data_IF_270754599884
#
_entry.id   IF_270754599884
#
_cell.length_a   1.000
_cell.length_b   1.000
_cell.length_c   1.000
_cell.angle_alpha   90.00
_cell.angle_beta   90.00
_cell.angle_gamma   90.00
#
_symmetry.space_group_name_H-M   'P 1'
#
loop_
_entity.id
_entity.type
_entity.pdbx_description
1 polymer ?
#
# COMPACT_ATOMS: atom_id res chain seq x y z
N UNK A 1 -60.00 -27.99 -24.43
CA UNK A 1 -60.11 -28.25 -22.95
C UNK A 1 -59.41 -28.85 -22.69
N UNK A 2 -58.18 -28.26 -21.62
CA UNK A 2 -57.25 -29.07 -20.53
C UNK A 2 -56.12 -28.77 -21.24
N UNK A 3 -54.95 -28.54 -21.35
CA UNK A 3 -54.08 -28.78 -20.08
C UNK A 3 -52.90 -27.64 -20.48
N UNK A 4 -52.79 -26.85 -19.25
CA UNK A 4 -51.83 -26.56 -19.00
C UNK A 4 -50.48 -27.13 -18.34
N UNK A 5 -49.45 -26.39 -18.65
CA UNK A 5 -48.76 -25.84 -17.29
C UNK A 5 -47.79 -27.10 -17.06
N UNK A 6 -46.31 -27.15 -17.45
CA UNK A 6 -44.81 -27.58 -16.42
C UNK A 6 -43.98 -27.45 -17.88
N UNK A 7 -43.38 -26.65 -17.88
CA UNK A 7 -41.94 -26.74 -18.85
C UNK A 7 -41.29 -25.03 -18.87
N UNK A 8 -41.09 -24.56 -17.57
CA UNK A 8 -40.67 -23.14 -17.55
C UNK A 8 -40.21 -23.64 -16.10
N UNK A 9 -39.35 -23.95 -15.72
CA UNK A 9 -38.56 -24.11 -14.37
C UNK A 9 -36.90 -25.09 -14.82
N UNK A 10 -35.92 -24.79 -15.64
CA UNK A 10 -34.61 -24.90 -15.66
C UNK A 10 -33.78 -24.30 -16.72
N UNK A 11 -33.90 -23.17 -17.02
CA UNK A 11 -32.76 -22.21 -17.12
C UNK A 11 -32.30 -20.77 -16.68
N UNK A 12 -32.55 -20.93 -15.24
CA UNK A 12 -32.13 -20.03 -14.11
C UNK A 12 -30.79 -19.88 -13.97
N UNK A 13 -30.11 -19.82 -14.99
CA UNK A 13 -28.63 -19.39 -14.92
C UNK A 13 -28.46 -18.95 -13.90
N UNK A 14 -27.55 -19.78 -12.76
CA UNK A 14 -26.59 -18.84 -11.78
C UNK A 14 -25.66 -18.15 -12.14
N UNK A 15 -26.26 -16.70 -12.48
CA UNK A 15 -25.01 -15.83 -12.25
C UNK A 15 -24.97 -15.95 -11.03
N UNK A 16 -23.93 -16.64 -10.22
CA UNK A 16 -23.29 -16.66 -9.41
C UNK A 16 -22.57 -15.55 -9.36
N UNK A 17 -22.74 -14.15 -9.22
CA UNK A 17 -21.78 -13.28 -9.01
C UNK A 17 -20.81 -13.95 -7.48
N UNK A 18 -19.69 -14.37 -8.71
CA UNK A 18 -18.48 -14.07 -7.76
C UNK A 18 -18.34 -12.77 -7.15
N UNK A 19 -18.88 -12.71 -6.26
CA UNK A 19 -18.47 -11.57 -4.67
C UNK A 19 -16.93 -12.46 -5.00
N UNK A 20 -16.12 -10.95 -5.48
CA UNK A 20 -14.91 -11.44 -5.12
C UNK A 20 -14.36 -10.51 -3.77
N UNK A 21 -14.88 -11.93 -2.78
CA UNK A 21 -14.18 -12.19 -1.41
C UNK A 21 -12.70 -11.42 -1.76
N UNK A 22 -12.66 -10.48 -0.83
CA UNK A 22 -11.29 -9.95 -0.83
C UNK A 22 -10.36 -11.05 -0.41
N UNK A 23 -9.00 -10.82 -1.14
CA UNK A 23 -7.97 -12.02 -0.98
C UNK A 23 -7.66 -12.20 0.49
N UNK A 24 -8.56 -12.85 1.33
CA UNK A 24 -8.27 -13.47 2.65
C UNK A 24 -7.08 -14.02 2.78
N UNK A 25 -5.77 -13.27 3.17
CA UNK A 25 -4.38 -13.21 3.63
C UNK A 25 -4.58 -14.14 4.52
N UNK A 26 -3.54 -14.84 4.87
CA UNK A 26 -3.08 -15.87 5.89
C UNK A 26 -2.92 -15.07 7.60
N UNK A 27 -3.61 -14.91 8.31
CA UNK A 27 -3.96 -13.86 9.30
C UNK A 27 -2.20 -13.73 9.73
N UNK A 28 -1.24 -14.27 9.86
CA UNK A 28 -0.02 -14.06 10.88
C UNK A 28 0.97 -13.71 9.65
N UNK A 29 1.64 -12.79 9.87
CA UNK A 29 3.03 -12.22 9.06
C UNK A 29 4.03 -12.73 9.89
N UNK A 30 4.68 -13.87 9.25
CA UNK A 30 6.01 -14.02 9.92
C UNK A 30 7.00 -13.44 9.03
N UNK A 31 7.92 -12.87 10.23
CA UNK A 31 9.21 -11.98 10.26
C UNK A 31 10.24 -12.16 10.00
N UNK A 32 11.10 -12.41 9.14
CA UNK A 32 12.91 -12.97 9.36
C UNK A 32 13.97 -11.47 9.37
N UNK A 33 14.52 -11.53 10.90
CA UNK A 33 15.56 -10.58 10.97
C UNK A 33 16.74 -10.75 9.58
N UNK A 34 17.38 -9.77 9.16
CA UNK A 34 18.36 -9.64 8.37
C UNK A 34 19.41 -9.30 9.00
N UNK A 35 20.60 -8.75 8.61
CA UNK A 35 21.77 -8.69 8.90
C UNK A 35 21.93 -7.31 10.09
N UNK A 36 22.47 -6.85 10.82
CA UNK A 36 22.40 -5.86 11.22
C UNK A 36 23.07 -4.42 10.46
N UNK A 37 22.85 -3.63 9.61
CA UNK A 37 23.25 -2.86 8.53
C UNK A 37 24.14 -2.16 9.35
N UNK A 38 23.65 -1.27 10.15
CA UNK A 38 24.46 -0.80 11.82
C UNK A 38 25.92 -1.13 12.03
N UNK A 39 25.76 -2.34 12.63
CA UNK A 39 26.83 -2.97 12.85
C UNK A 39 27.39 -2.95 11.70
N UNK A 40 26.92 -3.44 10.59
CA UNK A 40 27.86 -3.42 9.07
C UNK A 40 28.57 -2.06 8.42
N UNK A 41 28.40 -1.50 8.53
CA UNK A 41 28.26 0.10 8.29
C UNK A 41 29.41 0.37 9.33
N UNK A 42 29.66 0.05 11.09
CA UNK A 42 30.58 0.66 11.72
C UNK A 42 31.57 -0.59 11.45
N UNK A 43 31.58 -1.59 11.15
CA UNK A 43 32.86 -2.47 10.77
C UNK A 43 33.38 -2.23 9.38
N UNK A 44 33.01 -1.72 8.55
CA UNK A 44 33.24 -1.78 6.93
C UNK A 44 33.21 -0.15 6.61
N UNK A 45 32.20 0.54 6.86
CA UNK A 45 32.64 1.88 6.25
C UNK A 45 33.41 3.05 7.33
N UNK A 46 33.44 2.73 8.29
CA UNK A 46 34.49 3.74 9.00
C UNK A 46 36.00 3.07 8.81
N UNK A 47 36.73 3.86 8.11
CA UNK A 47 38.13 3.97 8.72
C UNK A 47 38.29 4.02 10.18
N UNK A 48 39.34 3.10 10.60
CA UNK A 48 39.57 3.15 11.87
C UNK A 48 40.69 4.92 12.26
N UNK A 49 40.80 5.70 11.20
CA UNK A 49 41.30 6.85 11.62
C UNK A 49 40.26 7.96 11.54
N UNK A 50 39.15 7.89 11.50
CA UNK A 50 37.45 8.73 11.37
C UNK A 50 37.57 8.62 12.72
N UNK A 51 37.01 7.72 13.24
CA UNK A 51 36.61 7.55 14.58
C UNK A 51 37.58 7.78 15.58
N UNK A 52 38.96 7.69 15.28
CA UNK A 52 39.68 8.09 16.39
C UNK A 52 40.35 9.95 16.18
N UNK A 53 39.52 10.27 14.88
CA UNK A 53 39.33 11.30 14.80
C UNK A 53 38.34 12.75 15.92
N UNK A 54 37.31 11.85 15.99
CA UNK A 54 36.55 12.10 16.43
C UNK A 54 36.45 11.95 17.68
N UNK A 55 37.09 10.74 18.44
CA UNK A 55 37.77 10.72 19.58
C UNK A 55 38.34 11.82 20.54
N UNK A 56 39.44 12.05 19.66
CA UNK A 56 40.40 12.57 19.45
C UNK A 56 39.96 14.44 19.72
N UNK A 57 38.56 14.47 19.14
CA UNK A 57 38.11 15.80 19.51
C UNK A 57 37.44 16.26 20.67
N UNK A 58 36.79 15.36 20.89
CA UNK A 58 35.93 15.15 22.09
C UNK A 58 37.27 15.44 23.70
N UNK A 59 38.17 14.40 23.31
CA UNK A 59 39.08 14.25 24.24
C UNK A 59 39.93 15.46 24.81
N UNK A 60 40.04 15.89 23.18
CA UNK A 60 40.54 17.69 23.46
C UNK A 60 39.85 18.70 24.17
N UNK A 61 38.40 18.42 23.98
CA UNK A 61 37.47 19.27 24.69
C UNK A 61 37.41 18.93 25.91
N UNK A 62 37.38 17.40 26.81
CA UNK A 62 37.53 17.58 27.87
C UNK A 62 39.13 17.56 28.38
N UNK A 63 40.06 17.57 27.96
CA UNK A 63 41.68 17.89 28.51
C UNK A 63 41.41 19.86 28.66
N UNK A 64 40.61 20.80 27.71
CA UNK A 64 40.35 22.15 27.86
C UNK A 64 39.60 22.22 29.20
N UNK A 65 38.76 21.25 29.45
CA UNK A 65 38.60 21.55 31.05
C UNK A 65 38.75 21.17 32.10
N UNK A 66 40.13 20.58 31.86
CA UNK A 66 41.00 20.34 33.23
C UNK A 66 41.07 18.83 33.42
N UNK A 67 40.51 18.33 32.51
CA UNK A 67 40.99 16.48 32.79
C UNK A 67 41.99 15.82 32.23
N UNK A 68 42.80 15.22 32.83
CA UNK A 68 44.12 14.60 32.00
C UNK A 68 43.69 13.61 30.92
N UNK A 69 44.46 13.61 30.15
CA UNK A 69 44.26 12.67 28.95
C UNK A 69 43.48 11.09 29.35
N UNK A 70 44.32 10.67 30.27
CA UNK A 70 44.00 9.61 30.78
C UNK A 70 42.21 9.34 31.86
N UNK A 71 41.81 10.24 31.70
CA UNK A 71 40.93 10.15 32.65
C UNK A 71 39.42 11.12 31.59
N UNK A 72 40.01 11.40 30.70
CA UNK A 72 39.53 11.52 29.39
C UNK A 72 38.23 10.42 29.16
N UNK A 73 39.68 9.52 28.59
CA UNK A 73 39.65 8.37 28.05
C UNK A 73 38.61 7.33 28.35
N UNK A 74 38.94 7.35 29.52
CA UNK A 74 37.83 5.79 30.39
C UNK A 74 36.45 6.40 30.33
N UNK A 75 36.10 7.13 30.68
CA UNK A 75 34.20 7.41 29.88
C UNK A 75 33.41 7.18 28.86
N UNK A 76 34.80 7.61 27.67
CA UNK A 76 33.73 7.54 26.54
C UNK A 76 34.28 6.20 26.03
N UNK A 77 34.99 5.41 26.43
CA UNK A 77 34.89 3.79 26.21
C UNK A 77 33.98 2.94 27.28
N UNK A 78 33.57 4.17 28.17
CA UNK A 78 32.31 3.04 29.32
C UNK A 78 31.23 3.67 28.29
N UNK A 79 31.08 4.74 27.95
CA UNK A 79 29.56 5.47 27.40
C UNK A 79 29.35 4.52 26.06
N UNK A 80 30.20 4.17 25.20
CA UNK A 80 30.26 3.78 23.97
C UNK A 80 29.63 1.79 24.22
N UNK A 81 30.96 1.46 25.41
CA UNK A 81 30.45 -0.11 25.57
C UNK A 81 29.22 0.17 26.55
N UNK A 82 28.77 1.06 27.05
CA UNK A 82 26.77 0.94 27.82
C UNK A 82 25.84 1.33 26.58
N UNK A 83 26.20 2.38 25.71
CA UNK A 83 25.56 2.47 24.21
C UNK A 83 24.93 0.94 23.55
N UNK A 84 26.26 0.34 23.04
CA UNK A 84 26.62 -0.69 22.47
C UNK A 84 25.48 -2.13 23.43
N UNK A 85 25.50 -1.77 24.60
CA UNK A 85 24.72 -2.87 25.72
C UNK A 85 23.78 -2.42 25.35
N UNK A 86 23.19 -1.49 25.82
CA UNK A 86 21.57 -0.88 25.37
C UNK A 86 21.16 -1.37 24.43
N UNK A 87 21.64 -1.32 22.54
CA UNK A 87 21.63 -1.38 21.78
C UNK A 87 20.93 -2.67 21.22
N UNK A 88 22.10 -3.55 21.79
CA UNK A 88 22.24 -4.78 22.37
C UNK A 88 20.68 -5.75 22.79
N UNK A 89 20.29 -4.60 24.12
CA UNK A 89 19.27 -4.64 25.02
C UNK A 89 17.83 -4.19 23.97
N UNK A 90 18.30 -3.28 23.18
CA UNK A 90 17.01 -3.19 22.58
C UNK A 90 16.55 -3.75 21.41
N UNK A 91 17.63 -4.33 20.51
CA UNK A 91 16.94 -5.36 19.64
C UNK A 91 17.06 -6.69 19.79
N UNK A 92 17.37 -7.08 21.28
CA UNK A 92 17.39 -8.72 21.33
C UNK A 92 16.04 -9.04 22.46
N UNK A 93 14.67 -8.58 22.28
CA UNK A 93 13.74 -9.00 22.74
C UNK A 93 12.85 -9.72 21.79
N UNK A 94 12.42 -10.34 22.43
CA UNK A 94 11.60 -11.50 21.41
C UNK A 94 9.95 -10.74 21.26
N UNK A 95 9.31 -10.01 20.19
CA UNK A 95 8.50 -9.54 20.20
C UNK A 95 8.37 -8.41 19.18
N UNK A 96 9.74 -8.00 18.46
CA UNK A 96 9.21 -7.50 16.85
C UNK A 96 8.79 -7.64 15.69
N UNK A 97 9.13 -8.87 15.58
CA UNK A 97 7.83 -10.14 14.68
C UNK A 97 6.49 -9.76 14.87
N UNK A 98 6.04 -9.47 15.85
CA UNK A 98 4.41 -9.15 16.43
C UNK A 98 4.11 -7.77 16.47
N UNK A 99 4.92 -6.60 17.17
CA UNK A 99 5.14 -5.05 16.99
C UNK A 99 4.49 -4.76 15.62
N UNK A 100 5.48 -5.86 14.77
CA UNK A 100 5.86 -5.11 13.24
C UNK A 100 4.74 -5.76 12.10
N UNK A 101 4.09 -6.87 12.36
CA UNK A 101 2.74 -7.61 11.91
C UNK A 101 1.42 -6.95 12.47
N UNK A 102 1.33 -6.48 14.11
CA UNK A 102 0.07 -5.63 14.51
C UNK A 102 0.15 -4.19 13.84
N UNK A 103 1.19 -3.68 13.62
CA UNK A 103 1.58 -2.39 13.09
C UNK A 103 1.63 -2.17 11.08
N UNK A 104 1.62 -3.02 10.35
CA UNK A 104 1.24 -3.27 9.47
C UNK A 104 -0.08 -3.51 9.56
N UNK A 105 -0.73 -4.21 10.19
CA UNK A 105 -2.54 -4.48 10.05
C UNK A 105 -3.39 -3.50 10.43
N UNK A 106 -2.70 -2.46 11.46
CA UNK A 106 -3.18 -1.55 12.34
C UNK A 106 -3.59 -0.36 10.87
N UNK A 107 -2.34 -0.07 10.60
CA UNK A 107 -2.05 1.08 9.53
C UNK A 107 -3.11 0.23 8.57
N UNK A 108 -3.00 -1.06 7.74
CA UNK A 108 -3.79 -1.15 6.62
C UNK A 108 -5.53 -1.44 6.84
N UNK A 109 -5.62 -1.97 7.85
CA UNK A 109 -7.42 -1.76 8.81
C UNK A 109 -7.64 0.39 8.36
N UNK A 110 -6.65 1.09 9.38
CA UNK A 110 -6.83 2.69 9.41
C UNK A 110 -6.94 3.16 8.27
N UNK A 111 -6.45 2.79 7.27
CA UNK A 111 -6.58 2.90 5.53
C UNK A 111 -7.58 2.72 4.84
N UNK A 112 -8.13 1.10 5.22
CA UNK A 112 -9.57 0.45 4.93
C UNK A 112 -10.51 1.34 5.56
N UNK A 113 -10.67 2.23 6.61
CA UNK A 113 -11.50 3.07 7.31
C UNK A 113 -11.94 4.30 6.64
N UNK A 114 -11.00 4.92 6.76
CA UNK A 114 -10.80 6.13 6.20
C UNK A 114 -10.70 6.31 4.23
N UNK A 115 -10.63 5.38 3.82
CA UNK A 115 -10.70 5.13 2.25
C UNK A 115 -12.41 4.55 1.77
N UNK A 116 -13.02 4.18 2.83
CA UNK A 116 -14.11 3.39 2.97
C UNK A 116 -14.54 2.53 1.83
N UNK A 117 -13.62 1.54 1.18
CA UNK A 117 -13.87 1.09 -0.66
C UNK A 117 -15.09 0.14 -0.58
N UNK A 118 -15.80 0.48 -1.53
CA UNK A 118 -17.32 -0.36 -1.46
C UNK A 118 -16.92 -2.06 -1.51
N UNK A 119 -15.51 -2.40 -1.93
CA UNK A 119 -15.40 -3.70 -1.39
C UNK A 119 -14.12 -3.70 -1.20
N UNK A 120 -13.49 -4.54 -0.19
CA UNK A 120 -12.48 -5.05 0.39
C UNK A 120 -11.46 -5.63 -0.29
N UNK A 121 -10.58 -5.38 -1.15
CA UNK A 121 -9.82 -6.31 -1.94
C UNK A 121 -8.40 -7.33 -1.12
N UNK A 122 -8.21 -6.17 0.15
CA UNK A 122 -7.30 -6.93 0.93
C UNK A 122 -7.77 -7.18 2.34
N UNK A 123 -7.39 -8.61 2.70
CA UNK A 123 -7.72 -8.75 4.62
C UNK A 123 -7.03 -9.25 4.78
N UNK A 124 -6.66 -9.72 6.51
CA UNK A 124 -6.31 -10.58 7.07
C UNK A 124 -7.60 -11.25 7.77
N UNK A 125 -7.45 -12.99 7.19
CA UNK A 125 -8.29 -14.13 7.28
C UNK A 125 -8.43 -13.99 8.68
N UNK A 126 -9.68 -13.80 9.77
CA UNK A 126 -9.72 -14.55 11.17
C UNK A 126 -10.78 -16.23 11.19
N UNK A 127 -10.19 -16.92 11.00
CA UNK A 127 -10.61 -18.63 11.37
C UNK A 127 -11.63 -18.43 12.39
N UNK A 128 -11.45 -18.10 13.68
CA UNK A 128 -12.16 -18.48 14.85
C UNK A 128 -12.85 -17.70 15.38
N UNK A 129 -14.03 -18.22 16.43
CA UNK A 129 -14.64 -16.88 16.74
C UNK A 129 -14.06 -15.74 17.85
N UNK A 130 -14.99 -14.98 18.18
CA UNK A 130 -14.26 -14.09 19.46
C UNK A 130 -13.84 -14.73 20.58
N UNK A 131 -14.49 -15.60 20.88
CA UNK A 131 -13.90 -16.41 21.98
C UNK A 131 -13.15 -16.96 21.81
N UNK A 132 -12.85 -17.63 20.65
CA UNK A 132 -11.12 -18.57 20.77
C UNK A 132 -10.28 -17.49 20.31
N UNK A 133 -10.30 -16.24 20.07
CA UNK A 133 -9.62 -15.17 19.71
C UNK A 133 -8.80 -14.94 21.03
N UNK A 134 -9.91 -14.50 22.18
CA UNK A 134 -9.32 -14.29 23.38
C UNK A 134 -9.10 -15.20 24.25
N UNK A 135 -8.98 -16.21 24.18
CA UNK A 135 -8.22 -17.26 24.68
C UNK A 135 -6.97 -17.54 24.04
N UNK A 136 -6.36 -17.31 23.06
CA UNK A 136 -4.84 -17.19 22.45
C UNK A 136 -4.45 -15.68 22.69
N UNK A 137 -5.30 -15.22 22.79
CA UNK A 137 -4.78 -13.74 23.15
C UNK A 137 -4.28 -13.97 24.76
N UNK A 138 -4.99 -14.65 25.76
CA UNK A 138 -4.65 -14.70 27.01
C UNK A 138 -3.70 -15.82 27.30
N UNK A 139 -3.46 -16.70 26.55
CA UNK A 139 -2.03 -17.59 26.26
C UNK A 139 -0.63 -17.36 25.56
N UNK A 140 -0.54 -16.14 25.33
CA UNK A 140 0.15 -15.73 24.18
C UNK A 140 0.66 -16.48 23.16
N UNK A 141 -0.30 -17.45 23.09
CA UNK A 141 -0.04 -18.36 21.74
C UNK A 141 -0.31 -18.05 20.43
N UNK A 142 0.17 -17.73 19.26
CA UNK A 142 0.72 -17.64 18.33
C UNK A 142 -0.38 -18.73 18.17
N UNK A 143 -1.45 -17.76 16.81
CA UNK A 143 -2.39 -19.05 16.79
C UNK A 143 -2.07 -20.61 16.61
N UNK A 144 -2.60 -21.93 16.86
CA UNK A 144 -2.45 -22.95 16.31
C UNK A 144 -2.63 -23.46 15.10
N UNK A 145 -1.96 -24.85 15.57
CA UNK A 145 -1.88 -25.53 13.66
C UNK A 145 -2.58 -25.32 13.00
N UNK A 146 -2.21 -25.40 11.49
CA UNK A 146 -2.94 -25.17 10.29
C UNK A 146 -3.72 -26.71 10.29
N UNK A 147 -4.93 -25.96 10.22
CA UNK A 147 -6.72 -26.75 9.22
C UNK A 147 -6.05 -26.34 8.07
N UNK A 148 -6.25 -27.21 7.06
CA UNK A 148 -5.76 -27.80 5.59
C UNK A 148 -7.00 -27.54 5.16
N UNK A 149 -8.46 -27.08 6.08
CA UNK A 149 -9.99 -27.05 5.43
C UNK A 149 -9.60 -25.28 5.46
N UNK A 150 -8.96 -24.94 6.64
CA UNK A 150 -8.75 -23.18 6.13
C UNK A 150 -8.00 -22.67 5.20
N UNK A 151 -7.23 -23.59 4.72
CA UNK A 151 -6.31 -22.74 3.83
C UNK A 151 -6.68 -22.95 2.61
N UNK A 152 -8.14 -23.42 2.21
CA UNK A 152 -9.31 -23.45 0.79
C UNK A 152 -9.67 -22.18 1.04
N UNK A 153 -9.79 -21.09 1.97
CA UNK A 153 -10.65 -19.88 2.36
C UNK A 153 -9.07 -18.84 2.17
N UNK A 154 -7.64 -19.48 2.08
CA UNK A 154 -6.87 -18.08 2.22
C UNK A 154 -6.74 -18.19 0.70
N UNK A 155 -6.58 -16.79 0.35
CA UNK A 155 -6.25 -16.53 -0.62
C UNK A 155 -4.44 -16.30 -1.36
N UNK A 156 -4.01 -16.36 0.05
CA UNK A 156 -2.21 -15.95 -0.26
C UNK A 156 -1.18 -16.37 1.41
N UNK A 157 -0.39 -16.16 1.38
CA UNK A 157 0.38 -15.82 2.69
C UNK A 157 1.24 -14.53 2.23
N UNK A 158 1.25 -13.74 3.56
CA UNK A 158 2.41 -12.55 3.49
C UNK A 158 3.41 -12.92 4.32
N UNK A 159 4.51 -12.66 4.49
CA UNK A 159 6.12 -13.12 5.11
C UNK A 159 6.81 -11.28 4.50
N UNK A 160 7.98 -10.97 5.85
CA UNK A 160 8.15 -10.45 5.49
C UNK A 160 9.75 -10.51 5.97
N UNK A 161 10.62 -9.24 6.01
CA UNK A 161 11.89 -9.24 6.42
C UNK A 161 12.37 -7.81 7.02
N UNK A 162 13.30 -7.95 7.85
CA UNK A 162 13.29 -6.59 8.40
C UNK A 162 15.06 -6.54 8.80
N UNK A 163 15.64 -5.43 8.70
CA UNK A 163 16.77 -5.10 9.18
C UNK A 163 17.31 -3.54 9.85
N UNK A 164 18.13 -3.67 10.66
CA UNK A 164 18.76 -2.20 10.81
C UNK A 164 19.27 -1.17 9.81
N UNK A 165 18.41 -0.07 9.65
CA UNK A 165 19.18 0.50 8.66
C UNK A 165 20.75 1.15 8.91
N UNK A 166 21.24 1.57 8.15
CA UNK A 166 22.64 1.48 8.28
C UNK A 166 23.02 2.89 8.93
N UNK A 167 22.17 3.53 9.15
CA UNK A 167 22.10 5.04 10.07
C UNK A 167 22.64 5.04 11.34
N UNK A 168 22.23 3.64 11.70
CA UNK A 168 21.92 3.60 13.23
C UNK A 168 21.62 4.98 14.30
N UNK A 169 20.53 5.45 13.47
CA UNK A 169 19.22 6.11 14.20
C UNK A 169 18.02 5.18 15.00
N UNK A 170 18.19 4.06 15.05
CA UNK A 170 16.62 3.22 15.45
C UNK A 170 16.20 2.89 14.32
N UNK A 171 16.22 3.79 12.72
CA UNK A 171 15.62 3.07 11.77
C UNK A 171 15.79 1.92 11.21
N UNK A 172 14.84 0.98 10.71
CA UNK A 172 14.57 -0.02 9.98
C UNK A 172 14.28 0.02 8.57
N UNK A 173 15.05 -1.28 7.81
CA UNK A 173 14.21 -1.31 6.24
C UNK A 173 13.49 -2.72 6.51
N UNK A 174 12.35 -2.58 5.93
CA UNK A 174 11.26 -3.62 6.20
C UNK A 174 10.75 -3.68 5.15
N UNK A 175 10.87 -5.24 4.52
CA UNK A 175 10.32 -5.71 3.47
C UNK A 175 8.81 -6.54 3.64
N UNK A 176 8.33 -6.61 3.12
CA UNK A 176 6.74 -7.60 3.01
C UNK A 176 6.67 -7.76 1.78
N UNK A 177 6.18 -9.63 1.72
CA UNK A 177 6.18 -10.19 0.95
C UNK A 177 4.91 -10.55 0.28
N UNK A 178 4.13 -10.71 -0.47
CA UNK A 178 2.54 -11.39 -0.63
C UNK A 178 2.48 -12.30 -2.00
N UNK A 179 2.72 -13.11 -1.54
CA UNK A 179 2.16 -14.58 -2.32
C UNK A 179 0.94 -14.98 -2.43
N UNK A 180 -0.08 -14.72 -3.65
CA UNK A 180 -1.24 -14.74 -3.94
C UNK A 180 -1.25 -16.73 -4.99
N UNK A 181 -2.55 -17.37 -4.25
CA UNK A 181 -2.91 -18.43 -4.39
C UNK A 181 -2.52 -18.63 -6.41
N UNK A 182 -2.92 -17.61 -7.11
CA UNK A 182 -2.90 -17.29 -8.34
C UNK A 182 -1.46 -17.65 -8.94
N UNK A 183 -0.49 -17.40 -8.23
CA UNK A 183 1.00 -17.22 -8.31
C UNK A 183 1.83 -16.26 -8.73
N UNK A 184 0.77 -14.85 -8.66
CA UNK A 184 1.14 -13.48 -8.36
C UNK A 184 1.42 -13.09 -6.94
N UNK A 185 3.11 -12.68 -6.91
CA UNK A 185 4.12 -12.20 -5.94
C UNK A 185 4.06 -10.62 -6.16
N UNK A 186 4.13 -9.95 -4.72
CA UNK A 186 4.19 -8.59 -4.51
C UNK A 186 4.90 -8.30 -3.74
N UNK A 187 5.89 -7.36 -3.66
CA UNK A 187 6.84 -6.72 -2.72
C UNK A 187 6.92 -5.59 -2.22
N UNK A 188 6.20 -5.25 -0.82
CA UNK A 188 6.94 -4.29 -0.75
C UNK A 188 7.61 -3.91 0.25
N UNK A 189 8.35 -2.73 0.21
CA UNK A 189 9.23 -1.83 0.76
C UNK A 189 8.96 -0.82 1.85
N UNK A 190 9.27 -0.56 2.69
CA UNK A 190 9.46 0.71 3.60
C UNK A 190 10.60 0.74 4.84
N UNK A 191 11.40 2.37 4.83
CA UNK A 191 11.86 2.30 5.89
C UNK A 191 12.14 3.57 6.58
N UNK A 192 12.64 3.61 8.10
CA UNK A 192 12.80 4.44 8.91
C UNK A 192 12.35 3.92 10.14
N UNK A 193 12.24 4.75 11.30
CA UNK A 193 11.67 4.34 12.35
C UNK A 193 10.23 2.69 12.25
N UNK A 194 9.92 1.69 13.49
CA UNK A 194 9.50 0.79 13.19
C UNK A 194 8.07 0.84 12.50
N UNK A 195 6.95 2.09 13.26
CA UNK A 195 6.05 2.02 12.93
C UNK A 195 5.91 2.93 11.50
N UNK A 196 6.57 3.80 11.21
CA UNK A 196 7.06 4.59 9.75
C UNK A 196 7.30 3.53 8.68
N UNK A 197 7.61 2.36 8.80
CA UNK A 197 8.35 1.61 7.60
C UNK A 197 6.98 0.79 7.51
N UNK A 198 6.73 0.33 8.77
CA UNK A 198 5.15 -0.50 8.83
C UNK A 198 4.17 -0.16 7.95
N UNK A 199 3.62 1.62 8.47
CA UNK A 199 2.75 2.49 7.74
C UNK A 199 3.17 2.66 6.31
N UNK A 200 4.35 2.72 5.97
CA UNK A 200 4.99 2.88 4.53
C UNK A 200 4.57 1.33 3.57
N UNK A 201 4.50 0.19 4.26
CA UNK A 201 4.30 -0.99 3.79
C UNK A 201 2.99 -1.20 3.66
N UNK A 202 2.32 -0.45 4.81
CA UNK A 202 0.61 -0.72 4.38
C UNK A 202 0.38 -0.02 3.40
N UNK A 203 0.49 1.00 3.37
CA UNK A 203 0.14 2.16 2.34
C UNK A 203 0.58 1.38 1.58
N UNK A 204 1.95 1.33 0.59
CA UNK A 204 1.56 0.12 -0.49
C UNK A 204 1.25 -0.94 -0.88
N UNK A 205 0.75 -1.97 -0.06
CA UNK A 205 -0.22 -2.91 0.21
C UNK A 205 -1.72 -2.50 -0.18
N UNK A 206 -2.09 -1.29 -0.03
CA UNK A 206 -3.36 -0.72 0.20
C UNK A 206 -3.14 -0.21 -1.30
N UNK A 207 -2.63 0.59 -1.70
CA UNK A 207 -2.59 0.93 -3.20
C UNK A 207 -2.72 -0.48 -4.03
N UNK A 208 -1.07 -0.85 -3.91
CA UNK A 208 -1.76 -1.92 -4.68
C UNK A 208 -2.93 -3.29 -5.18
N UNK A 209 -3.45 -3.54 -4.20
CA UNK A 209 -4.49 -3.96 -4.39
C UNK A 209 -6.01 -3.54 -4.24
N UNK A 210 -6.08 -2.17 -3.82
CA UNK A 210 -7.22 -1.35 -3.97
C UNK A 210 -7.35 -0.42 -5.05
N UNK A 211 -6.61 0.17 -5.14
CA UNK A 211 -6.58 1.10 -6.55
C UNK A 211 -7.40 0.45 -7.96
N UNK A 212 -8.15 0.97 -8.11
CA UNK A 212 -9.16 1.13 -9.36
C UNK A 212 -7.96 0.29 -10.46
N UNK A 213 -7.97 -0.84 -11.51
CA UNK A 213 -7.43 -1.60 -12.36
C UNK A 213 -7.89 -1.44 -13.48
N UNK A 214 -6.68 -1.17 -14.27
CA UNK A 214 -7.28 -1.63 -15.78
C UNK A 214 -7.10 -2.55 -16.55
N UNK A 215 -7.67 -3.14 -17.76
CA UNK A 215 -9.04 -2.59 -17.73
C UNK A 215 -10.26 -3.27 -16.28
N UNK A 216 -11.08 -2.66 -15.92
CA UNK A 216 -12.18 -3.11 -15.45
C UNK A 216 -13.86 -2.91 -15.46
N UNK A 217 -14.56 -3.61 -14.90
CA UNK A 217 -16.23 -3.17 -15.90
C UNK A 217 -16.63 -2.85 -14.28
N UNK A 218 -16.82 -1.58 -14.50
CA UNK A 218 -17.76 -0.86 -13.27
C UNK A 218 -19.71 -1.01 -13.69
N UNK A 219 -20.08 -0.82 -12.64
CA UNK A 219 -21.65 -0.70 -12.61
C UNK A 219 -22.02 0.93 -12.36
N UNK A 220 -22.40 1.50 -12.82
CA UNK A 220 -22.83 2.67 -13.11
C UNK A 220 -24.41 2.90 -13.57
N UNK A 221 -25.43 2.47 -12.66
CA UNK A 221 -26.80 2.84 -12.19
C UNK A 221 -27.33 1.25 -12.70
N UNK A 222 -27.69 1.23 -13.96
CA UNK A 222 -28.04 -0.18 -14.75
C UNK A 222 -27.46 -0.13 -16.21
N UNK A 223 -26.15 0.51 -16.49
CA UNK A 223 -25.41 0.17 -17.29
C UNK A 223 -24.30 -0.04 -16.85
N UNK A 224 -23.58 -1.60 -17.42
CA UNK A 224 -22.24 -1.44 -17.61
C UNK A 224 -21.51 -0.86 -18.15
N UNK A 225 -20.36 0.18 -17.64
CA UNK A 225 -19.58 0.68 -18.43
C UNK A 225 -17.72 0.32 -17.81
N UNK A 226 -16.86 -0.21 -19.14
CA UNK A 226 -15.88 -0.82 -18.89
C UNK A 226 -15.08 0.19 -19.03
N UNK A 227 -14.14 0.55 -18.17
CA UNK A 227 -12.92 1.12 -17.91
C UNK A 227 -11.68 0.35 -18.46
N UNK A 228 -10.97 1.26 -19.74
CA UNK A 228 -10.25 0.63 -20.64
C UNK A 228 -8.70 0.81 -20.59
N UNK A 229 -8.80 2.47 -19.76
CA UNK A 229 -7.64 3.08 -19.48
C UNK A 229 -6.76 3.62 -21.33
N UNK A 230 -5.73 3.97 -20.77
CA UNK A 230 -5.26 4.58 -22.35
C UNK A 230 -4.16 3.68 -22.80
N UNK A 231 -3.11 3.70 -24.17
CA UNK A 231 -2.21 3.42 -24.71
C UNK A 231 -1.39 3.13 -23.57
N UNK A 232 -0.75 4.45 -22.54
CA UNK A 232 0.34 4.20 -21.84
C UNK A 232 -0.25 3.62 -20.50
N UNK A 233 -1.26 3.69 -19.68
CA UNK A 233 -1.41 3.64 -18.53
C UNK A 233 -2.62 3.81 -18.88
N UNK A 234 -2.91 3.56 -17.03
CA UNK A 234 -4.59 3.55 -16.80
C UNK A 234 -5.22 5.10 -16.58
N UNK A 235 -4.32 6.49 -16.55
CA UNK A 235 -4.86 7.28 -17.06
C UNK A 235 -3.11 8.31 -17.70
N UNK A 236 -3.55 8.96 -18.59
CA UNK A 236 -2.66 9.74 -19.26
C UNK A 236 -2.99 11.04 -19.51
N UNK A 237 -2.24 11.76 -20.50
CA UNK A 237 -2.18 12.96 -20.66
C UNK A 237 -2.46 13.20 -22.15
N UNK A 238 -3.21 14.18 -22.65
CA UNK A 238 -2.85 14.40 -24.30
C UNK A 238 -2.67 16.12 -24.48
N UNK A 239 -2.25 16.89 -25.31
CA UNK A 239 -1.39 18.24 -25.74
C UNK A 239 -3.52 18.60 -26.05
N UNK A 240 -4.03 17.86 -26.66
CA UNK A 240 -5.28 18.61 -27.25
C UNK A 240 -6.34 17.24 -27.11
N UNK A 241 -7.62 17.94 -26.81
CA UNK A 241 -8.91 16.40 -26.88
C UNK A 241 -8.52 16.21 -28.41
N UNK A 242 -8.53 16.49 -29.19
CA UNK A 242 -8.56 15.80 -30.29
C UNK A 242 -7.95 14.75 -30.35
N UNK A 243 -6.70 14.79 -29.66
CA UNK A 243 -5.72 13.91 -29.58
C UNK A 243 -5.90 12.45 -28.65
N UNK A 244 -6.49 12.78 -27.62
CA UNK A 244 -7.00 11.81 -26.50
C UNK A 244 -8.59 11.19 -27.39
N UNK A 245 -9.05 11.96 -27.69
CA UNK A 245 -10.25 11.33 -28.51
C UNK A 245 -9.70 10.53 -29.70
N UNK A 246 -8.70 10.38 -30.31
CA UNK A 246 -8.02 9.47 -31.20
C UNK A 246 -7.32 8.60 -30.44
N UNK A 247 -7.10 8.87 -29.51
CA UNK A 247 -6.33 7.46 -28.82
C UNK A 247 -7.21 6.95 -28.25
N UNK A 248 -8.32 7.11 -27.73
CA UNK A 248 -9.40 6.03 -27.18
C UNK A 248 -10.16 5.36 -28.33
N UNK A 249 -10.60 6.22 -30.00
CA UNK A 249 -10.68 5.68 -31.05
C UNK A 249 -10.00 4.44 -31.34
N UNK A 250 -8.46 4.36 -31.25
CA UNK A 250 -7.39 3.28 -31.87
C UNK A 250 -7.55 1.98 -31.50
N UNK A 251 -8.03 2.15 -29.85
CA UNK A 251 -8.16 0.87 -28.90
C UNK A 251 -9.88 0.59 -28.73
N UNK A 252 -11.13 0.68 -29.88
CA UNK A 252 -12.04 0.84 -29.80
C UNK A 252 -13.23 0.92 -28.49
N UNK A 253 -12.74 2.16 -28.34
CA UNK A 253 -13.28 3.08 -27.21
C UNK A 253 -13.75 4.24 -26.98
N UNK A 254 -13.67 5.29 -26.21
CA UNK A 254 -14.49 6.31 -26.25
C UNK A 254 -13.62 7.43 -25.18
N UNK A 255 -14.24 8.83 -25.17
CA UNK A 255 -13.65 9.04 -23.82
C UNK A 255 -14.92 9.26 -23.13
N UNK A 256 -15.20 9.49 -21.68
CA UNK A 256 -16.11 9.70 -20.68
C UNK A 256 -17.18 10.64 -21.37
N UNK A 257 -18.22 10.67 -20.98
CA UNK A 257 -19.39 11.91 -20.74
C UNK A 257 -18.66 12.70 -19.24
N UNK A 258 -19.20 13.59 -19.53
CA UNK A 258 -18.89 14.50 -17.80
C UNK A 258 -19.64 13.94 -17.45
N UNK A 259 -21.04 12.91 -17.12
CA UNK A 259 -21.80 12.51 -15.99
C UNK A 259 -20.90 11.02 -15.64
N UNK A 260 -20.65 10.82 -16.42
CA UNK A 260 -19.82 9.44 -16.34
C UNK A 260 -18.75 9.84 -15.40
N UNK A 261 -18.03 10.81 -15.74
CA UNK A 261 -16.63 11.47 -15.23
C UNK A 261 -17.25 11.58 -13.56
N UNK A 262 -17.92 12.47 -13.64
CA UNK A 262 -18.66 12.72 -12.02
C UNK A 262 -19.04 11.23 -11.43
N UNK A 263 -19.81 10.58 -12.09
CA UNK A 263 -20.35 9.57 -11.17
C UNK A 263 -19.01 8.49 -10.82
N UNK A 264 -18.01 8.45 -11.84
CA UNK A 264 -16.85 7.55 -11.46
C UNK A 264 -15.89 8.30 -10.68
N UNK A 265 -15.41 9.68 -10.08
CA UNK A 265 -15.09 10.57 -9.26
C UNK A 265 -16.33 10.17 -8.17
N UNK A 266 -17.13 9.87 -7.72
CA UNK A 266 -18.23 9.72 -6.72
C UNK A 266 -17.62 8.27 -6.10
N UNK A 267 -17.25 7.43 -6.79
CA UNK A 267 -16.77 5.66 -6.59
C UNK A 267 -15.48 5.96 -5.89
N UNK A 268 -14.78 7.31 -6.54
CA UNK A 268 -12.99 7.58 -6.35
C UNK A 268 -12.32 6.14 -6.50
N UNK A 269 -11.24 6.45 -6.60
CA UNK A 269 -9.51 5.33 -6.82
C UNK A 269 -10.03 4.27 -6.17
N UNK A 270 -10.63 3.76 -5.21
CA UNK A 270 -10.47 2.67 -4.20
C UNK A 270 -12.02 1.57 -4.31
N UNK A 271 -13.11 2.47 -5.31
CA UNK A 271 -14.17 1.66 -5.15
C UNK A 271 -14.66 1.53 -7.04
N UNK A 272 -13.68 1.22 -7.49
CA UNK A 272 -13.77 1.28 -9.47
C UNK A 272 -13.69 2.21 -9.81
N UNK A 273 -14.42 3.76 -9.08
CA UNK A 273 -14.06 4.87 -10.32
C UNK A 273 -12.75 5.62 -10.27
N UNK A 274 -12.85 6.83 -10.58
CA UNK A 274 -11.37 7.72 -11.04
C UNK A 274 -11.61 9.19 -10.53
N UNK A 275 -11.16 9.34 -9.40
CA UNK A 275 -11.24 10.60 -8.70
C UNK A 275 -10.89 11.87 -9.58
N UNK A 276 -11.49 12.56 -9.69
CA UNK A 276 -10.98 13.79 -10.86
C UNK A 276 -9.99 15.15 -10.18
N UNK A 277 -10.08 15.07 -8.87
CA UNK A 277 -8.86 16.07 -7.88
C UNK A 277 -9.13 17.17 -8.28
N UNK A 278 -8.26 17.74 -8.69
CA UNK A 278 -8.30 19.04 -9.51
C UNK A 278 -8.12 19.28 -10.77
N UNK A 279 -7.52 18.39 -11.33
CA UNK A 279 -7.41 18.16 -12.89
C UNK A 279 -7.89 18.60 -14.23
N UNK A 280 -7.87 19.06 -14.96
CA UNK A 280 -8.74 18.98 -16.14
C UNK A 280 -8.72 17.58 -17.23
N UNK A 281 -10.01 17.44 -17.61
CA UNK A 281 -10.56 16.20 -18.11
C UNK A 281 -10.58 16.55 -19.21
N UNK A 282 -10.18 15.09 -20.25
CA UNK A 282 -10.71 15.46 -22.07
C UNK A 282 -12.59 15.43 -22.06
N UNK A 283 -12.80 15.96 -22.44
CA UNK A 283 -14.30 15.27 -23.27
C UNK A 283 -14.25 15.54 -24.45
N UNK A 284 -15.17 14.58 -25.53
CA UNK A 284 -15.33 14.55 -26.52
C UNK A 284 -15.93 15.84 -27.33
N UNK A 285 -15.80 15.87 -28.57
CA UNK A 285 -15.85 17.19 -29.44
C UNK A 285 -15.24 19.08 -28.73
N UNK A 286 -14.25 18.60 -28.67
CA UNK A 286 -13.03 19.65 -28.10
C UNK A 286 -13.32 20.45 -27.07
N UNK A 287 -14.38 20.04 -26.11
CA UNK A 287 -14.44 20.13 -24.66
C UNK A 287 -13.95 19.46 -23.47
N UNK A 288 -13.55 20.84 -22.19
CA UNK A 288 -12.91 19.55 -21.14
C UNK A 288 -13.93 20.17 -19.56
N UNK A 289 -13.36 19.01 -18.71
CA UNK A 289 -13.83 19.09 -17.33
C UNK A 289 -13.40 19.52 -16.91
N UNK A 290 -13.08 20.83 -16.27
CA UNK A 290 -12.52 21.59 -14.76
C UNK A 290 -13.11 21.38 -13.77
N UNK A 291 -13.28 20.45 -12.19
CA UNK A 291 -13.86 20.45 -11.47
C UNK A 291 -14.41 22.04 -10.31
N UNK A 292 -12.57 22.67 -10.78
CA UNK A 292 -12.88 23.77 -10.10
C UNK A 292 -13.71 24.92 -10.39
N UNK A 293 -13.72 24.39 -11.61
CA UNK A 293 -14.39 25.84 -12.72
C UNK A 293 -15.87 26.09 -12.63
N UNK A 294 -15.96 26.21 -11.37
CA UNK A 294 -17.81 25.76 -11.60
C UNK A 294 -18.97 27.14 -11.97
N UNK A 295 -18.21 28.31 -11.99
CA UNK A 295 -19.19 29.16 -12.90
C UNK A 295 -18.92 29.68 -14.20
N UNK A 296 -19.17 29.90 -15.50
CA UNK A 296 -20.48 29.41 -15.50
C UNK A 296 -20.82 27.90 -15.87
N UNK A 297 -20.22 27.19 -15.77
CA UNK A 297 -20.00 25.37 -15.55
C UNK A 297 -18.85 25.16 -15.66
N UNK A 298 -18.75 23.96 -15.24
CA UNK A 298 -17.29 23.00 -15.15
C UNK A 298 -17.18 22.53 -16.52
N UNK A 299 -18.23 22.69 -17.45
CA UNK A 299 -17.28 22.57 -18.63
C UNK A 299 -16.74 23.38 -19.57
N UNK A 300 -16.11 23.39 -20.28
CA UNK A 300 -14.92 24.47 -20.64
C UNK A 300 -14.49 24.35 -22.10
N UNK A 301 -14.30 25.23 -22.68
CA UNK A 301 -13.63 25.10 -24.31
C UNK A 301 -12.30 25.26 -24.03
N UNK A 302 -11.78 23.94 -24.28
CA UNK A 302 -10.03 24.13 -24.19
C UNK A 302 -9.43 25.59 -24.25
N UNK A 303 -9.79 26.25 -24.77
CA UNK A 303 -9.20 27.45 -25.22
C UNK A 303 -9.30 28.26 -23.56
N UNK A 304 -10.27 27.89 -23.27
CA UNK A 304 -10.11 28.73 -21.74
C UNK A 304 -9.41 28.04 -20.88
N UNK A 305 -8.53 26.99 -20.88
CA UNK A 305 -7.51 26.54 -19.70
C UNK A 305 -6.40 26.16 -20.55
N UNK A 306 -6.36 26.63 -21.35
CA UNK A 306 -4.96 26.44 -22.09
C UNK A 306 -3.42 26.89 -21.40
N UNK A 307 -2.66 25.73 -20.78
CA UNK A 307 -1.30 25.64 -20.77
C UNK A 307 -1.08 24.60 -19.47
N UNK A 308 -2.70 23.81 -18.87
CA UNK A 308 -2.56 22.49 -17.94
C UNK A 308 -2.43 20.94 -18.85
N UNK A 309 -2.15 20.23 -18.28
CA UNK A 309 -2.42 18.92 -18.74
C UNK A 309 -3.48 18.30 -19.05
N UNK A 310 -3.94 18.07 -20.19
CA UNK A 310 -5.35 17.33 -20.15
C UNK A 310 -5.37 16.10 -19.79
N UNK A 311 -5.79 15.32 -18.69
CA UNK A 311 -6.03 14.19 -18.65
C UNK A 311 -7.21 13.51 -19.39
N UNK A 312 -6.96 12.14 -19.60
CA UNK A 312 -7.88 11.48 -20.05
C UNK A 312 -7.67 9.96 -19.88
N UNK A 313 -8.97 9.22 -20.01
CA UNK A 313 -8.86 7.85 -19.58
C UNK A 313 -9.92 7.27 -20.85
N UNK A 314 -9.95 5.87 -21.47
CA UNK A 314 -10.86 5.53 -21.93
C UNK A 314 -12.13 4.38 -21.66
N UNK A 315 -12.94 4.72 -22.13
CA UNK A 315 -13.99 3.74 -21.24
C UNK A 315 -14.97 3.27 -23.18
N UNK A 316 -15.91 2.05 -22.19
CA UNK A 316 -16.75 1.65 -23.65
C UNK A 316 -17.77 0.56 -22.67
#
# INVERSE_FOLDING_TARGET
MKTTLTLLALFAAMSAQAQSSAPALWPTIPFVRGADLCQYQDAYSRSRSSLMREMGAQVKELVFLGATPEEALVPLVVIDSLISKNRALAAGGPGWDVTLEAAIKSSLDQMMREAAPRVRKIGFFNPGSVLDLLNNLREQRQRGPLDVRMLSRVSGVAWGTYSFASGCRGDIVLTVHVELRSGETFSFSGSGLPETAAHMVANRMFNAFQTTRFPSDVLLNSKRLTLVGTPAGPVTHAPTPADAERACVSMNARLPSAEEYEQLSMLGDWSGGVSLKHDIWVLAGGKVLAPDLRNPSPIRSVDEVRGQDLHFYCVR
#
